data_IF_751670717893
#
_entry.id   IF_751670717893
#
_cell.length_a   1.000
_cell.length_b   1.000
_cell.length_c   1.000
_cell.angle_alpha   90.00
_cell.angle_beta   90.00
_cell.angle_gamma   90.00
#
_symmetry.space_group_name_H-M   'P 1'
#
loop_
_entity.id
_entity.type
_entity.pdbx_description
1 polymer ?
#
# COMPACT_ATOMS: atom_id res chain seq x y z
N UNK A 1 17.79 23.71 46.95
CA UNK A 1 18.50 24.42 45.83
C UNK A 1 19.26 23.33 44.82
N UNK A 2 19.39 22.09 45.30
CA UNK A 2 19.55 20.74 44.25
C UNK A 2 18.84 20.29 43.52
N UNK A 3 17.60 19.83 44.21
CA UNK A 3 16.42 19.02 43.73
C UNK A 3 15.61 20.17 42.79
N UNK A 4 15.43 20.65 42.59
CA UNK A 4 14.85 21.38 41.42
C UNK A 4 16.37 21.58 40.20
N UNK A 5 17.58 21.56 40.14
CA UNK A 5 18.51 21.70 39.44
C UNK A 5 18.32 20.46 38.88
N UNK A 6 18.22 18.99 39.43
CA UNK A 6 18.58 18.03 39.00
C UNK A 6 17.21 17.80 38.56
N UNK A 7 15.83 18.29 38.70
CA UNK A 7 15.02 18.16 38.24
C UNK A 7 15.40 18.57 36.34
N UNK A 8 15.49 19.73 36.38
CA UNK A 8 15.89 20.62 35.37
C UNK A 8 16.90 20.09 34.02
N UNK A 9 17.88 19.37 34.88
CA UNK A 9 18.59 18.37 33.66
C UNK A 9 18.22 17.35 33.77
N UNK A 10 17.20 16.54 34.10
CA UNK A 10 16.72 15.95 33.28
C UNK A 10 16.58 15.93 32.35
N UNK A 11 14.65 17.17 32.39
CA UNK A 11 14.12 17.41 31.60
C UNK A 11 14.79 17.76 30.37
N UNK A 12 15.78 18.60 30.45
CA UNK A 12 16.49 19.24 29.08
C UNK A 12 17.51 17.54 28.34
N UNK A 13 18.18 16.52 28.96
CA UNK A 13 18.30 15.50 29.03
C UNK A 13 17.39 14.39 28.31
N UNK A 14 15.83 14.60 28.52
CA UNK A 14 14.96 13.90 28.25
C UNK A 14 14.34 14.33 26.83
N UNK A 15 14.45 16.13 27.06
CA UNK A 15 13.91 16.50 25.91
C UNK A 15 14.96 16.57 24.94
N UNK A 16 16.04 16.38 24.63
CA UNK A 16 17.20 16.40 23.91
C UNK A 16 16.97 15.16 23.31
N UNK A 17 17.10 13.79 24.41
CA UNK A 17 16.35 12.58 23.29
C UNK A 17 15.57 12.73 22.74
N UNK A 18 14.02 12.96 23.01
CA UNK A 18 13.01 13.19 22.10
C UNK A 18 13.17 13.94 21.04
N UNK A 19 14.08 14.82 21.12
CA UNK A 19 13.99 15.96 19.95
C UNK A 19 15.09 15.28 18.93
N UNK A 20 16.13 14.39 19.43
CA UNK A 20 17.04 13.52 18.24
C UNK A 20 16.36 12.31 17.81
N UNK A 21 15.09 11.94 18.72
CA UNK A 21 14.49 10.54 17.94
C UNK A 21 13.70 10.84 16.97
N UNK A 22 12.74 12.27 17.29
CA UNK A 22 11.77 12.87 16.39
C UNK A 22 12.00 13.24 14.97
N UNK A 23 13.94 13.76 14.96
CA UNK A 23 14.82 14.26 14.05
C UNK A 23 15.01 12.66 12.94
N UNK A 24 15.09 11.78 13.99
CA UNK A 24 15.66 10.15 13.17
C UNK A 24 14.41 9.72 12.80
N UNK A 25 13.16 10.04 13.31
CA UNK A 25 11.91 9.43 12.08
C UNK A 25 11.65 9.85 11.59
N UNK A 26 11.84 11.40 11.58
CA UNK A 26 11.68 12.36 10.39
C UNK A 26 12.97 11.94 9.01
N UNK A 27 14.03 11.62 9.51
CA UNK A 27 14.84 11.54 8.27
C UNK A 27 14.04 10.02 7.91
N UNK A 28 13.66 9.54 8.76
CA UNK A 28 13.46 7.76 7.84
C UNK A 28 12.48 7.63 7.13
N UNK A 29 11.04 8.92 7.50
CA UNK A 29 10.19 9.17 6.39
C UNK A 29 10.51 9.39 5.31
N UNK A 30 11.51 10.74 5.27
CA UNK A 30 11.74 11.11 4.47
C UNK A 30 13.15 10.93 3.18
N UNK A 31 13.55 9.57 3.86
CA UNK A 31 14.57 8.84 3.06
C UNK A 31 13.67 7.94 1.75
N UNK A 32 12.29 7.53 2.89
CA UNK A 32 11.44 6.25 1.63
C UNK A 32 10.68 7.01 0.91
N UNK A 33 10.71 6.27 -0.76
CA UNK A 33 9.50 7.11 -1.55
C UNK A 33 7.98 6.60 -0.69
N UNK A 34 7.70 7.56 0.43
CA UNK A 34 6.20 6.73 1.23
C UNK A 34 5.68 8.25 1.46
N UNK A 35 4.39 8.45 1.46
CA UNK A 35 3.73 9.40 2.02
C UNK A 35 2.82 8.63 3.69
N UNK A 36 2.68 9.18 4.41
CA UNK A 36 2.22 8.47 5.79
C UNK A 36 0.93 9.28 6.22
N UNK A 37 0.06 9.12 6.70
CA UNK A 37 -1.18 9.41 7.62
C UNK A 37 -1.18 8.78 9.00
N UNK A 38 -1.09 9.84 9.81
CA UNK A 38 -0.66 9.34 11.27
C UNK A 38 -2.40 10.03 11.86
N UNK A 39 -3.39 9.14 12.39
CA UNK A 39 -4.46 10.05 13.22
C UNK A 39 -4.30 9.23 14.37
N UNK A 40 -4.93 10.29 15.38
CA UNK A 40 -5.07 10.34 16.41
C UNK A 40 -6.41 10.55 17.29
N UNK A 41 -6.79 9.11 17.71
CA UNK A 41 -8.33 9.51 18.17
C UNK A 41 -8.68 10.09 19.06
N UNK A 42 -7.79 9.82 20.07
CA UNK A 42 -7.78 10.76 21.17
C UNK A 42 -8.09 12.39 20.65
N UNK A 43 -7.09 12.74 20.02
CA UNK A 43 -6.85 14.30 19.79
C UNK A 43 -7.80 14.78 18.73
N UNK A 44 -8.27 13.72 17.50
CA UNK A 44 -9.04 13.78 16.76
C UNK A 44 -8.27 15.04 15.86
N UNK A 45 -6.90 14.53 15.48
CA UNK A 45 -5.76 15.32 14.58
C UNK A 45 -5.00 14.18 13.38
N UNK A 46 -5.44 14.71 12.65
CA UNK A 46 -4.39 14.03 11.54
C UNK A 46 -3.00 15.09 11.12
N UNK A 47 -1.76 14.12 10.97
CA UNK A 47 -0.35 14.60 10.83
C UNK A 47 -0.22 13.87 9.69
N UNK A 48 0.47 14.57 8.04
CA UNK A 48 0.61 13.70 7.40
C UNK A 48 2.45 13.94 7.50
N UNK A 49 3.33 12.86 7.03
CA UNK A 49 4.93 13.11 6.90
C UNK A 49 5.38 12.00 5.86
N UNK A 50 6.52 12.21 5.10
CA UNK A 50 7.18 11.73 3.93
C UNK A 50 6.58 12.71 3.05
N UNK A 51 6.98 12.03 1.76
CA UNK A 51 6.57 12.78 0.34
C UNK A 51 5.34 12.65 -0.15
N UNK A 52 4.74 13.34 0.93
CA UNK A 52 3.19 13.86 0.89
C UNK A 52 3.03 14.80 -0.56
N UNK A 53 3.87 15.38 -0.90
CA UNK A 53 3.74 16.35 -1.99
C UNK A 53 3.85 15.80 -3.24
N UNK A 54 4.53 14.40 -3.50
CA UNK A 54 4.77 13.82 -4.31
C UNK A 54 3.63 13.08 -4.97
N UNK A 55 2.59 12.58 -3.99
CA UNK A 55 1.87 11.80 -4.25
C UNK A 55 0.39 12.66 -4.43
N UNK A 56 0.62 13.46 -3.74
CA UNK A 56 -1.02 14.28 -3.24
C UNK A 56 -0.95 15.74 -3.71
N UNK A 57 -1.83 16.43 -4.69
CA UNK A 57 -1.68 17.90 -4.91
C UNK A 57 -2.73 18.52 -3.36
N UNK A 58 -3.28 17.87 -2.47
CA UNK A 58 -4.24 18.42 -1.58
C UNK A 58 -3.81 17.88 0.17
N UNK A 59 -4.04 18.39 0.88
CA UNK A 59 -3.61 18.74 2.03
C UNK A 59 -4.97 18.22 3.07
N UNK A 60 -4.80 16.91 3.90
CA UNK A 60 -5.77 16.33 4.90
C UNK A 60 -5.63 16.81 6.54
N UNK A 61 -6.52 17.40 6.60
CA UNK A 61 -6.03 18.35 8.22
C UNK A 61 -6.82 17.47 9.15
N UNK A 62 -8.17 17.13 8.81
CA UNK A 62 -9.10 16.21 10.02
C UNK A 62 -9.43 15.25 8.53
N UNK A 63 -9.99 14.10 9.92
CA UNK A 63 -10.52 13.13 9.13
C UNK A 63 -11.88 12.68 8.20
N UNK A 64 -12.19 13.86 8.27
CA UNK A 64 -13.28 14.14 6.93
C UNK A 64 -12.59 14.33 5.56
N UNK A 65 -11.39 14.38 5.80
CA UNK A 65 -10.52 14.95 4.45
C UNK A 65 -10.45 13.42 3.60
N UNK A 66 -10.73 12.84 4.39
CA UNK A 66 -10.14 10.97 3.70
C UNK A 66 -11.25 10.78 2.47
N UNK A 67 -12.06 11.28 2.38
CA UNK A 67 -13.22 11.66 1.39
C UNK A 67 -12.07 11.83 -0.09
N UNK A 68 -11.13 13.28 0.25
CA UNK A 68 -10.20 13.10 -1.05
C UNK A 68 -10.20 11.92 -1.75
N UNK A 69 -9.19 11.07 -0.27
CA UNK A 69 -8.41 9.54 -0.70
C UNK A 69 -9.22 9.31 -1.71
N UNK A 70 -10.80 8.93 -1.55
CA UNK A 70 -11.45 8.09 -2.16
C UNK A 70 -11.88 8.57 -3.65
N UNK A 71 -12.02 10.19 -3.53
CA UNK A 71 -11.90 10.57 -4.96
C UNK A 71 -10.85 10.82 -5.78
N UNK A 72 -9.56 10.42 -5.33
CA UNK A 72 -8.73 10.44 -6.26
C UNK A 72 -8.88 8.91 -6.76
N UNK A 73 -9.17 7.79 -6.60
CA UNK A 73 -8.94 6.49 -6.92
C UNK A 73 -9.94 5.86 -7.49
N UNK A 74 -9.88 5.27 -8.78
CA UNK A 74 -10.77 4.65 -9.91
C UNK A 74 -12.02 4.72 -9.04
N UNK A 75 -13.19 3.86 -9.73
CA UNK A 75 -14.66 3.58 -8.97
C UNK A 75 -14.47 2.08 -8.57
N UNK A 76 -13.82 1.18 -8.64
CA UNK A 76 -13.93 -0.44 -8.78
C UNK A 76 -13.04 -0.23 -7.11
N UNK A 77 -12.09 0.75 -7.04
CA UNK A 77 -11.66 0.72 -5.65
C UNK A 77 -11.89 1.75 -4.52
N UNK A 78 -12.57 2.21 -4.59
CA UNK A 78 -13.60 3.36 -4.10
C UNK A 78 -13.60 3.26 -2.53
N UNK A 79 -15.00 1.68 -2.23
CA UNK A 79 -15.12 1.11 -1.33
C UNK A 79 -13.87 0.14 -0.78
N UNK A 80 -13.44 -0.48 -0.87
CA UNK A 80 -12.12 -1.45 -0.60
C UNK A 80 -11.31 -0.36 0.41
N UNK A 81 -11.09 0.84 -0.60
CA UNK A 81 -10.21 2.06 -0.05
C UNK A 81 -10.76 2.58 1.10
N UNK A 82 -12.11 3.24 1.38
CA UNK A 82 -12.97 3.39 2.28
C UNK A 82 -13.01 2.25 3.81
N UNK A 83 -13.34 0.71 3.35
CA UNK A 83 -13.63 0.17 4.36
C UNK A 83 -11.81 0.25 5.15
N UNK A 84 -11.00 0.09 4.32
CA UNK A 84 -9.20 0.38 5.00
C UNK A 84 -9.57 1.68 5.23
N UNK A 85 -9.80 2.79 5.28
CA UNK A 85 -9.53 3.94 6.04
C UNK A 85 -9.88 4.02 7.29
N UNK A 86 -11.36 3.27 7.31
CA UNK A 86 -12.38 2.80 8.41
C UNK A 86 -12.55 2.05 8.83
N UNK A 87 -11.18 1.36 9.24
CA UNK A 87 -10.95 0.00 9.60
C UNK A 87 -11.27 -0.64 10.99
N UNK A 88 -11.50 0.57 12.25
CA UNK A 88 -11.96 0.79 13.16
C UNK A 88 -13.21 0.32 13.27
N UNK A 89 -14.39 0.38 12.25
CA UNK A 89 -15.17 -0.55 12.30
C UNK A 89 -15.79 -1.47 11.88
N UNK A 90 -14.53 -2.32 11.26
CA UNK A 90 -14.82 -3.68 11.36
C UNK A 90 -13.98 -4.39 12.22
N UNK A 91 -13.33 -4.16 13.37
CA UNK A 91 -12.80 -4.65 14.01
C UNK A 91 -11.44 -5.32 13.65
N UNK A 92 -11.26 -4.82 12.70
CA UNK A 92 -9.67 -5.00 12.04
C UNK A 92 -8.94 -4.18 12.91
N UNK A 93 -7.47 -4.80 13.09
CA UNK A 93 -6.25 -4.14 13.00
C UNK A 93 -5.24 -3.68 12.10
N UNK A 94 -5.75 -4.59 11.18
CA UNK A 94 -4.55 -3.76 9.54
C UNK A 94 -5.28 -4.45 8.50
N UNK A 95 -5.21 -3.51 7.70
CA UNK A 95 -5.77 -3.64 5.99
C UNK A 95 -5.15 -3.50 4.87
N UNK A 96 -5.00 -4.21 3.72
CA UNK A 96 -3.95 -3.23 2.73
C UNK A 96 -5.17 -2.94 1.34
N UNK A 97 -5.18 -2.03 0.44
CA UNK A 97 -6.03 -1.93 -0.76
C UNK A 97 -5.00 -1.37 -1.35
N UNK A 98 -4.88 -2.22 -2.72
CA UNK A 98 -4.20 -1.61 -4.33
C UNK A 98 -5.19 -1.10 -5.02
N UNK A 99 -5.01 0.63 -5.31
CA UNK A 99 -5.77 0.89 -6.18
C UNK A 99 -5.20 1.92 -7.35
N UNK A 100 -5.80 1.85 -8.50
CA UNK A 100 -5.27 3.00 -9.66
C UNK A 100 -6.02 4.22 -9.09
N UNK A 101 -4.45 5.19 -9.36
CA UNK A 101 -5.17 6.40 -9.19
C UNK A 101 -6.02 7.14 -10.27
N UNK A 102 -7.16 7.50 -10.06
CA UNK A 102 -8.03 8.20 -11.20
C UNK A 102 -7.49 9.42 -12.63
N UNK A 103 -7.68 8.94 -13.58
CA UNK A 103 -6.51 9.55 -14.40
C UNK A 103 -5.75 9.14 -14.74
N UNK A 104 -4.97 8.58 -14.21
CA UNK A 104 -3.60 8.03 -14.04
C UNK A 104 -3.59 6.73 -14.19
N UNK A 105 -1.93 6.39 -15.00
CA UNK A 105 -1.38 5.54 -15.11
C UNK A 105 -1.06 4.92 -13.54
N UNK A 106 -1.04 5.33 -12.87
CA UNK A 106 -0.54 5.03 -11.23
C UNK A 106 -1.15 4.19 -10.19
N UNK A 107 -0.34 3.09 -10.11
CA UNK A 107 -0.65 2.05 -9.02
C UNK A 107 -0.37 2.85 -7.29
N UNK A 108 -1.05 2.84 -6.71
CA UNK A 108 -0.57 3.15 -5.31
C UNK A 108 -1.18 2.18 -4.49
N UNK A 109 -0.29 1.33 -2.95
CA UNK A 109 -0.76 0.86 -2.21
C UNK A 109 -1.10 1.60 -1.04
N UNK A 110 -1.82 0.93 -0.45
CA UNK A 110 -2.77 1.89 0.85
C UNK A 110 -2.22 1.02 1.83
N UNK A 111 -1.92 1.31 3.32
CA UNK A 111 -1.45 -0.10 4.45
C UNK A 111 -1.87 0.61 5.29
N UNK A 112 -2.96 0.08 6.14
CA UNK A 112 -3.39 0.65 7.49
C UNK A 112 -3.43 -0.29 8.42
N UNK A 113 -2.95 0.69 9.59
CA UNK A 113 -2.81 -0.07 10.84
C UNK A 113 -3.23 0.60 12.28
N UNK A 114 -3.94 -0.26 13.03
CA UNK A 114 -4.29 0.68 14.33
C UNK A 114 -3.82 0.11 15.32
N UNK A 115 -3.73 1.19 16.17
CA UNK A 115 -3.27 0.75 17.51
C UNK A 115 -4.14 0.56 18.58
N UNK A 116 -4.60 -0.15 19.33
CA UNK A 116 -5.35 -0.13 20.51
C UNK A 116 -4.98 -0.33 22.09
N UNK A 117 -5.72 0.58 22.63
CA UNK A 117 -5.00 0.44 24.48
C UNK A 117 -6.28 0.40 25.03
N UNK A 118 -6.33 -1.26 26.05
CA UNK A 118 -7.94 -1.08 26.63
C UNK A 118 -8.84 -1.13 25.68
N UNK A 119 -8.68 -1.96 24.68
CA UNK A 119 -10.03 -2.94 23.80
C UNK A 119 -10.08 -0.78 22.85
N UNK A 120 -9.75 0.15 22.91
CA UNK A 120 -10.05 1.38 22.75
C UNK A 120 -9.18 1.50 21.02
N UNK A 121 -9.61 1.90 20.13
CA UNK A 121 -8.49 2.89 19.01
C UNK A 121 -7.67 4.17 19.62
N UNK A 122 -6.69 3.90 19.60
CA UNK A 122 -5.41 4.93 20.20
C UNK A 122 -5.09 5.64 18.81
N UNK A 123 -4.14 5.19 18.08
CA UNK A 123 -4.10 5.51 16.89
C UNK A 123 -4.01 4.79 15.60
N UNK A 124 -4.18 5.84 14.24
CA UNK A 124 -3.95 4.79 13.11
C UNK A 124 -2.98 5.88 12.43
N UNK A 125 -2.12 4.50 11.29
CA UNK A 125 -1.07 4.83 10.76
C UNK A 125 -1.58 4.10 9.27
N UNK A 126 -1.62 4.96 8.29
CA UNK A 126 -1.73 4.51 6.54
C UNK A 126 -0.39 5.06 6.30
N UNK A 127 -0.24 4.00 5.49
CA UNK A 127 0.95 4.24 4.79
C UNK A 127 0.69 4.15 3.24
N UNK A 128 1.08 5.10 2.35
CA UNK A 128 0.79 4.70 1.16
C UNK A 128 2.29 4.99 0.20
N UNK A 129 2.46 4.06 -0.53
CA UNK A 129 3.45 3.75 -1.85
C UNK A 129 2.73 3.66 -3.28
N UNK A 130 3.65 4.17 -4.12
CA UNK A 130 3.57 4.03 -5.32
C UNK A 130 4.59 2.32 -6.01
N UNK A 131 3.27 1.43 -6.11
CA UNK A 131 3.93 0.35 -6.54
C UNK A 131 3.72 0.26 -8.45
N UNK A 132 3.54 1.61 -9.15
CA UNK A 132 3.39 1.52 -10.21
C UNK A 132 4.60 0.38 -11.08
N UNK A 133 5.64 0.47 -10.69
CA UNK A 133 6.94 0.39 -11.51
C UNK A 133 6.80 -0.95 -10.92
N UNK A 134 6.89 -1.77 -9.57
CA UNK A 134 6.29 -3.23 -9.12
C UNK A 134 5.70 -3.84 -10.00
N UNK A 135 4.02 -3.21 -10.27
CA UNK A 135 2.99 -3.57 -11.07
C UNK A 135 3.72 -4.31 -12.37
N UNK A 136 4.04 -2.95 -12.82
CA UNK A 136 4.79 -3.26 -14.35
C UNK A 136 5.69 -3.97 -14.43
N UNK A 137 6.67 -4.34 -13.62
CA UNK A 137 7.67 -4.96 -14.03
C UNK A 137 7.33 -6.54 -13.63
N UNK A 138 6.11 -6.91 -12.69
CA UNK A 138 5.54 -7.92 -12.49
C UNK A 138 4.72 -8.66 -13.84
N UNK A 139 4.01 -7.86 -14.74
CA UNK A 139 3.50 -7.72 -15.92
C UNK A 139 4.34 -8.51 -16.87
N UNK A 140 5.52 -7.28 -16.61
CA UNK A 140 6.31 -8.32 -17.62
C UNK A 140 7.08 -9.37 -17.76
N UNK A 141 7.52 -9.70 -16.69
CA UNK A 141 7.88 -11.25 -16.06
C UNK A 141 7.00 -12.19 -16.02
N UNK A 142 5.54 -11.92 -15.99
CA UNK A 142 4.60 -12.69 -16.88
C UNK A 142 4.47 -12.64 -17.36
N UNK A 143 4.39 -11.81 -18.67
CA UNK A 143 5.07 -11.60 -20.38
C UNK A 143 5.86 -12.84 -20.77
N UNK A 144 6.74 -12.17 -20.03
CA UNK A 144 7.91 -13.21 -20.80
C UNK A 144 7.76 -15.04 -20.30
N UNK A 145 7.23 -15.20 -19.21
CA UNK A 145 7.08 -16.37 -18.84
C UNK A 145 6.33 -16.91 -19.44
N UNK A 146 4.98 -16.39 -20.13
CA UNK A 146 3.94 -17.33 -20.96
C UNK A 146 4.26 -17.01 -22.67
N UNK A 147 4.95 -15.98 -22.75
CA UNK A 147 4.90 -15.42 -24.35
C UNK A 147 6.35 -15.48 -24.94
N UNK A 148 6.75 -15.32 -26.10
CA UNK A 148 7.66 -15.52 -26.95
C UNK A 148 7.84 -14.19 -26.99
N UNK A 149 8.90 -13.20 -27.09
CA UNK A 149 9.17 -11.59 -27.06
C UNK A 149 9.19 -11.36 -28.43
N UNK A 150 9.76 -11.87 -29.61
CA UNK A 150 9.55 -11.84 -30.77
C UNK A 150 8.63 -11.75 -31.82
N UNK A 151 7.81 -12.80 -30.96
CA UNK A 151 5.92 -13.76 -32.29
C UNK A 151 5.47 -13.10 -31.31
N UNK A 152 5.44 -12.36 -29.66
CA UNK A 152 3.92 -12.21 -29.15
C UNK A 152 3.15 -13.19 -29.23
N UNK A 153 3.56 -15.10 -29.78
CA UNK A 153 3.01 -16.07 -29.44
C UNK A 153 3.33 -16.66 -27.77
N UNK A 154 2.38 -17.60 -27.71
CA UNK A 154 2.61 -18.52 -26.67
C UNK A 154 4.58 -19.17 -26.59
N UNK A 155 5.27 -19.16 -25.67
CA UNK A 155 6.41 -19.76 -25.15
C UNK A 155 6.11 -21.17 -25.71
N UNK A 156 7.37 -21.83 -25.74
CA UNK A 156 6.74 -22.93 -26.00
C UNK A 156 6.64 -23.85 -24.79
N UNK A 157 7.58 -23.80 -23.90
CA UNK A 157 7.19 -24.04 -22.61
C UNK A 157 5.41 -23.93 -21.96
N UNK A 158 5.27 -22.63 -21.91
CA UNK A 158 3.57 -22.57 -21.89
C UNK A 158 2.28 -22.89 -22.99
N UNK A 159 3.28 -23.41 -24.18
CA UNK A 159 2.15 -23.41 -25.12
C UNK A 159 2.62 -25.44 -25.23
N UNK A 160 3.35 -26.30 -24.36
CA UNK A 160 3.68 -27.59 -23.99
C UNK A 160 2.85 -27.96 -22.75
N UNK A 161 2.75 -27.23 -21.80
CA UNK A 161 1.61 -27.15 -20.49
C UNK A 161 0.38 -26.95 -20.94
N UNK A 162 -0.24 -26.01 -21.96
CA UNK A 162 -1.33 -25.60 -22.42
C UNK A 162 -2.05 -27.11 -22.73
N UNK A 163 -1.29 -27.65 -24.21
CA UNK A 163 -1.21 -28.51 -24.95
C UNK A 163 -1.63 -29.79 -23.74
N UNK A 164 -0.68 -30.32 -23.07
CA UNK A 164 -0.71 -31.18 -22.27
C UNK A 164 -2.18 -31.41 -21.47
N UNK A 165 -2.63 -30.19 -20.73
CA UNK A 165 -3.91 -29.98 -20.29
C UNK A 165 -5.11 -29.74 -21.37
N UNK A 166 -5.21 -29.21 -21.86
CA UNK A 166 -5.93 -29.58 -23.36
C UNK A 166 -6.01 -30.83 -23.76
N UNK A 167 -5.12 -31.45 -23.70
CA UNK A 167 -5.06 -33.19 -24.37
C UNK A 167 -6.02 -33.87 -23.58
N UNK A 168 -5.37 -33.85 -21.91
CA UNK A 168 -5.89 -34.33 -20.90
C UNK A 168 -7.45 -34.39 -20.88
N UNK A 169 -7.84 -32.89 -20.70
CA UNK A 169 -9.42 -32.95 -20.96
C UNK A 169 -10.42 -33.31 -21.98
N UNK A 170 -9.62 -33.67 -23.56
CA UNK A 170 -10.07 -34.07 -24.47
C UNK A 170 -10.13 -35.39 -24.13
N UNK A 171 -9.37 -36.30 -23.59
CA UNK A 171 -9.30 -38.21 -23.56
C UNK A 171 -10.65 -37.78 -22.62
N UNK A 172 -10.78 -37.17 -21.25
CA UNK A 172 -11.80 -37.60 -20.29
C UNK A 172 -13.70 -36.83 -21.02
N UNK A 173 -13.50 -36.15 -21.87
CA UNK A 173 -14.53 -35.74 -22.49
C UNK A 173 -15.11 -37.24 -24.14
N UNK A 174 -13.93 -37.53 -24.35
CA UNK A 174 -13.46 -38.09 -25.42
C UNK A 174 -13.85 -37.79 -26.88
N UNK A 175 -12.87 -36.54 -27.20
CA UNK A 175 -12.90 -35.90 -27.93
C UNK A 175 -11.73 -35.87 -28.90
N UNK A 176 -11.53 -35.87 -29.96
CA UNK A 176 -10.99 -35.89 -30.66
C UNK A 176 -10.06 -34.68 -31.10
N UNK A 177 -8.74 -34.81 -31.18
CA UNK A 177 -7.81 -33.64 -31.46
C UNK A 177 -6.92 -33.72 -32.00
N UNK A 178 -6.39 -32.89 -32.70
CA UNK A 178 -5.60 -32.22 -34.01
C UNK A 178 -4.32 -31.62 -33.46
N UNK A 179 -3.07 -31.52 -33.81
CA UNK A 179 -1.94 -30.65 -33.58
C UNK A 179 -1.21 -30.67 -34.81
N UNK A 180 -1.64 -29.30 -35.36
CA UNK A 180 -0.69 -28.98 -36.51
C UNK A 180 0.36 -28.13 -36.08
N UNK A 181 1.32 -28.32 -36.83
CA UNK A 181 3.05 -27.31 -36.94
C UNK A 181 2.92 -26.63 -38.04
N UNK A 182 3.14 -25.86 -38.15
CA UNK A 182 3.54 -25.02 -39.70
C UNK A 182 4.64 -24.57 -39.47
#
# INVERSE_FOLDING_TARGET
MNELRYQLDLMRAMNQKLSAKERMYRLLCDTMDYAYIYYSFEKNTVTTLGKWDDFFDFQILDRRDFVKLQEMVDEPYVLALREMLFLEKSGRETDSVECMQRGKKTWLQFSSRIFYEDGRPTDQIIVVQNITKQKTQNEELLYMAYYDSLTGLYNRNYFVRLLTEFLRRAKEDNRLVSVLVV
#
